data_IF_061573718236
#
_entry.id   IF_061573718236
#
_cell.length_a   1.000
_cell.length_b   1.000
_cell.length_c   1.000
_cell.angle_alpha   90.00
_cell.angle_beta   90.00
_cell.angle_gamma   90.00
#
_symmetry.space_group_name_H-M   'P 1'
#
loop_
_entity.id
_entity.type
_entity.pdbx_description
1 polymer ?
#
# COMPACT_ATOMS: atom_id res chain seq x y z
N UNK A 1 4.02 7.60 -10.42
CA UNK A 1 3.02 6.32 -10.10
C UNK A 1 1.76 6.48 -9.71
N UNK A 2 1.77 7.19 -8.69
CA UNK A 2 0.03 7.11 -8.44
C UNK A 2 -0.87 8.01 -8.86
N UNK A 3 -0.33 8.72 -10.15
CA UNK A 3 -1.17 9.12 -11.30
C UNK A 3 -1.48 8.03 -12.61
N UNK A 4 -0.86 6.74 -12.63
CA UNK A 4 -1.33 5.49 -13.34
C UNK A 4 -2.08 4.72 -12.93
N UNK A 5 -2.92 5.42 -11.44
CA UNK A 5 -3.87 4.37 -11.08
C UNK A 5 -5.23 4.56 -11.75
N UNK A 6 -5.90 3.80 -11.97
CA UNK A 6 -7.72 3.72 -12.78
C UNK A 6 -8.49 3.88 -11.35
N UNK A 7 -8.19 4.12 -10.05
CA UNK A 7 -9.34 4.12 -8.97
C UNK A 7 -9.78 5.60 -9.29
N UNK A 8 -11.05 5.82 -9.08
CA UNK A 8 -11.89 6.93 -8.99
C UNK A 8 -11.75 8.15 -7.83
N UNK A 9 -11.31 7.45 -6.49
CA UNK A 9 -11.31 8.32 -5.41
C UNK A 9 -10.07 8.62 -4.86
N UNK A 10 -9.01 7.70 -5.16
CA UNK A 10 -7.79 7.77 -4.14
C UNK A 10 -6.89 7.18 -5.39
N UNK A 11 -5.63 8.23 -5.42
CA UNK A 11 -3.99 8.31 -6.17
C UNK A 11 -3.47 7.31 -5.62
N UNK A 12 -2.86 6.27 -5.33
CA UNK A 12 -2.34 5.74 -4.07
C UNK A 12 -0.76 5.66 -4.79
N UNK A 13 0.36 5.46 -4.36
CA UNK A 13 1.56 5.05 -5.22
C UNK A 13 2.86 4.39 -4.26
N UNK A 14 3.49 3.76 -4.09
CA UNK A 14 4.49 3.01 -3.40
C UNK A 14 5.40 2.75 -4.08
N UNK A 15 6.79 3.04 -3.77
CA UNK A 15 7.82 2.42 -3.90
C UNK A 15 9.07 1.85 -2.79
N UNK A 16 9.62 0.77 -3.13
CA UNK A 16 10.80 0.07 -1.81
C UNK A 16 12.05 0.10 -2.45
N UNK A 17 12.81 0.70 -1.77
CA UNK A 17 14.22 1.15 -1.59
C UNK A 17 14.88 -0.12 -0.99
N UNK A 18 15.98 -0.08 -1.40
CA UNK A 18 16.74 -1.03 -0.37
C UNK A 18 17.96 -0.28 0.32
N UNK A 19 19.08 -0.81 1.02
CA UNK A 19 19.84 0.16 1.77
C UNK A 19 20.47 0.76 1.35
N UNK A 20 21.26 0.88 -0.10
CA UNK A 20 21.69 1.36 -0.76
C UNK A 20 21.05 2.59 -1.64
N UNK A 21 20.34 3.19 -1.32
CA UNK A 21 18.85 4.00 -1.79
C UNK A 21 18.42 3.40 -3.80
N UNK A 22 18.33 2.46 -3.66
CA UNK A 22 18.00 2.01 -5.11
C UNK A 22 16.36 1.58 -5.20
N UNK A 23 15.69 1.94 -6.28
CA UNK A 23 14.81 1.39 -6.19
C UNK A 23 14.07 -0.42 -6.34
N UNK A 24 13.61 -0.80 -5.78
CA UNK A 24 13.83 -2.31 -5.87
C UNK A 24 12.33 -2.76 -6.27
N UNK A 25 11.38 -2.33 -5.93
CA UNK A 25 10.22 -2.14 -6.56
C UNK A 25 8.99 -1.14 -6.34
N UNK A 26 7.90 -1.30 -7.37
CA UNK A 26 7.16 -0.03 -7.02
C UNK A 26 5.84 -0.49 -7.24
N UNK A 27 4.49 0.47 -7.22
CA UNK A 27 3.81 0.41 -6.72
C UNK A 27 2.75 0.89 -7.19
N UNK A 28 1.34 0.78 -7.51
CA UNK A 28 0.10 1.99 -7.15
C UNK A 28 -1.33 0.85 -7.14
N UNK A 29 -2.27 1.98 -6.76
CA UNK A 29 -3.17 0.97 -6.08
C UNK A 29 -3.98 0.77 -7.63
N UNK A 30 -4.96 -0.21 -7.92
CA UNK A 30 -5.36 -0.50 -9.20
C UNK A 30 -6.01 -2.03 -9.44
N UNK A 31 -6.54 -2.38 -10.91
CA UNK A 31 -7.25 -3.44 -11.03
C UNK A 31 -6.08 -4.38 -11.24
N UNK A 32 -6.63 -5.47 -10.84
CA UNK A 32 -5.11 -7.09 -11.04
C UNK A 32 -5.01 -6.91 -12.42
N UNK A 33 -4.02 -7.47 -12.35
CA UNK A 33 -3.01 -7.17 -14.06
C UNK A 33 -4.26 -8.74 -14.61
N UNK A 34 -4.38 -8.08 -16.16
CA UNK A 34 -5.42 -8.69 -17.52
C UNK A 34 -6.94 -8.09 -16.55
N UNK A 35 -7.51 -7.69 -15.48
CA UNK A 35 -8.97 -7.63 -15.05
C UNK A 35 -8.88 -6.07 -15.96
N UNK A 36 -10.48 -6.22 -17.18
CA UNK A 36 -10.44 -5.16 -17.71
C UNK A 36 -11.17 -4.03 -16.44
N UNK A 37 -10.96 -2.66 -17.02
CA UNK A 37 -11.40 -1.38 -16.18
C UNK A 37 -12.59 -0.76 -17.21
N UNK A 38 -13.51 -1.42 -18.03
CA UNK A 38 -14.55 -0.68 -18.58
C UNK A 38 -15.78 -1.41 -17.97
N UNK A 39 -15.70 -1.93 -16.83
CA UNK A 39 -16.86 -2.34 -16.09
C UNK A 39 -16.67 -1.26 -14.96
N UNK A 40 -17.65 -0.07 -14.81
CA UNK A 40 -17.79 1.20 -14.13
C UNK A 40 -18.00 0.52 -12.21
N UNK A 41 -18.85 -0.39 -12.17
CA UNK A 41 -19.37 -1.21 -11.43
C UNK A 41 -18.59 -1.41 -10.75
N UNK A 42 -17.45 -1.90 -10.97
CA UNK A 42 -15.61 -2.16 -9.86
C UNK A 42 -14.98 -1.04 -9.17
N UNK A 43 -15.48 -0.01 -9.32
CA UNK A 43 -15.31 1.45 -9.32
C UNK A 43 -16.22 1.92 -7.99
N UNK A 44 -17.21 1.21 -7.93
CA UNK A 44 -17.99 1.90 -6.87
C UNK A 44 -18.00 1.73 -5.01
N UNK A 45 -17.45 2.70 -5.09
CA UNK A 45 -17.43 2.61 -3.11
C UNK A 45 -18.21 2.69 -2.70
N UNK A 46 -19.28 2.81 -3.17
CA UNK A 46 -20.62 3.36 -2.36
C UNK A 46 -21.69 2.06 -1.45
N UNK A 47 -21.47 1.58 -3.01
CA UNK A 47 -22.03 -0.04 -2.23
C UNK A 47 -20.59 -0.70 -1.96
N UNK A 48 -19.49 -0.64 -2.03
CA UNK A 48 -18.67 -1.23 -1.43
C UNK A 48 -17.76 -1.95 -2.63
N UNK A 49 -18.45 -2.24 -3.13
CA UNK A 49 -17.97 -3.40 -4.73
C UNK A 49 -16.35 -3.13 -4.50
N UNK A 50 -16.06 -2.07 -5.05
CA UNK A 50 -14.26 -1.37 -5.34
C UNK A 50 -13.82 -2.43 -4.48
N UNK A 51 -13.90 -2.35 -2.90
CA UNK A 51 -12.91 -3.28 -2.03
C UNK A 51 -12.77 -4.41 -2.92
N UNK A 52 -13.56 -5.14 -3.74
CA UNK A 52 -13.03 -6.95 -3.93
C UNK A 52 -12.52 -6.72 -5.48
N UNK A 53 -12.49 -5.30 -5.70
CA UNK A 53 -11.65 -5.35 -7.04
C UNK A 53 -10.68 -4.60 -7.03
N UNK A 54 -10.50 -3.51 -6.31
CA UNK A 54 -8.56 -2.72 -6.17
C UNK A 54 -8.11 -3.39 -5.28
N UNK A 55 -6.62 -3.37 -5.73
CA UNK A 55 -5.61 -3.50 -5.11
C UNK A 55 -4.56 -2.29 -4.58
N UNK A 56 -4.20 -2.83 -3.22
CA UNK A 56 -3.70 -1.26 -2.93
C UNK A 56 -2.04 -0.71 -2.69
N UNK A 57 -1.78 0.35 -3.24
CA UNK A 57 -0.44 0.33 -3.83
C UNK A 57 1.01 -0.13 -3.05
N UNK A 58 1.19 -0.72 -1.80
CA UNK A 58 1.87 -1.15 -1.06
C UNK A 58 1.89 -2.97 -0.97
N UNK A 59 0.80 -3.32 -1.51
CA UNK A 59 0.51 -4.73 -1.51
C UNK A 59 1.29 -4.53 -3.74
N UNK A 60 0.04 -4.24 -4.18
CA UNK A 60 1.12 -4.03 -5.79
C UNK A 60 2.27 -4.11 -5.62
N UNK A 61 3.49 -3.44 -5.23
CA UNK A 61 4.52 -2.87 -5.01
C UNK A 61 5.45 -4.23 -4.29
N UNK A 62 5.19 -5.55 -3.30
CA UNK A 62 5.39 -6.36 -2.44
C UNK A 62 4.95 -7.52 -3.62
N UNK A 63 3.96 -7.60 -4.82
CA UNK A 63 3.61 -8.41 -5.68
C UNK A 63 4.88 -8.42 -6.64
N UNK A 64 4.88 -7.04 -6.90
CA UNK A 64 6.16 -6.59 -8.21
C UNK A 64 7.55 -7.49 -7.82
N UNK A 65 7.36 -7.20 -6.74
CA UNK A 65 8.81 -7.74 -6.33
C UNK A 65 9.05 -9.17 -6.25
N UNK A 66 7.91 -9.93 -5.62
CA UNK A 66 7.70 -11.41 -5.76
C UNK A 66 7.66 -12.09 -7.16
N UNK A 67 6.76 -11.22 -8.34
CA UNK A 67 7.08 -11.67 -9.45
C UNK A 67 8.31 -11.40 -10.08
N UNK A 68 9.04 -10.71 -10.05
CA UNK A 68 10.15 -10.28 -10.60
C UNK A 68 11.44 -11.17 -9.64
N UNK A 69 11.12 -11.97 -8.58
CA UNK A 69 12.31 -12.41 -7.63
C UNK A 69 13.26 -10.99 -7.24
N UNK A 70 12.34 -9.91 -6.83
CA UNK A 70 13.67 -8.94 -6.37
C UNK A 70 13.61 -9.55 -4.55
N UNK A 71 14.78 -9.20 -3.91
CA UNK A 71 14.44 -9.60 -2.47
C UNK A 71 14.29 -8.32 -1.78
N UNK A 72 13.36 -7.83 -1.41
CA UNK A 72 12.95 -6.91 -0.43
C UNK A 72 12.80 -6.99 1.16
N UNK A 73 13.08 -7.92 1.14
CA UNK A 73 13.59 -8.22 2.77
C UNK A 73 14.75 -6.82 3.23
N UNK A 74 14.54 -6.49 4.92
CA UNK A 74 15.17 -5.17 5.30
C UNK A 74 14.84 -3.84 4.70
N UNK A 75 14.07 -3.66 3.74
CA UNK A 75 14.03 -2.33 2.96
C UNK A 75 13.25 -1.53 3.83
N UNK A 76 12.91 -0.45 3.08
CA UNK A 76 12.07 0.65 3.38
C UNK A 76 11.03 0.48 2.09
N UNK A 77 9.34 0.86 2.67
CA UNK A 77 8.55 1.47 1.95
C UNK A 77 8.31 2.68 1.77
N UNK A 78 8.01 3.35 0.88
CA UNK A 78 7.63 4.77 1.02
C UNK A 78 6.17 4.97 0.24
N UNK A 79 5.26 5.67 0.51
CA UNK A 79 3.60 5.33 0.05
C UNK A 79 3.10 7.07 0.40
N UNK A 80 2.20 7.23 0.09
CA UNK A 80 1.69 8.42 -0.56
C UNK A 80 0.56 8.85 0.52
N UNK A 81 0.04 7.61 1.48
CA UNK A 81 -0.62 7.58 2.22
C UNK A 81 -0.67 6.26 3.01
N UNK A 82 -1.55 6.62 4.92
CA UNK A 82 -1.27 5.89 5.85
C UNK A 82 -1.32 4.15 5.33
N UNK A 83 -0.95 3.24 5.82
CA UNK A 83 -1.38 1.93 5.27
C UNK A 83 -2.25 1.53 6.05
N UNK A 84 -3.16 0.83 5.38
CA UNK A 84 -4.73 0.06 6.32
C UNK A 84 -3.88 -1.17 6.77
N UNK A 85 -4.46 -2.24 7.96
CA UNK A 85 -4.12 -2.79 8.99
C UNK A 85 -3.86 -3.98 7.57
N UNK A 86 -4.27 -4.49 6.15
CA UNK A 86 -4.04 -5.27 5.49
C UNK A 86 -2.49 -5.24 4.90
N UNK A 87 -2.15 -4.14 4.12
CA UNK A 87 -0.84 -3.48 3.63
C UNK A 87 0.42 -3.89 4.78
N UNK A 88 -0.35 -3.32 6.13
CA UNK A 88 1.12 -3.20 7.20
C UNK A 88 1.15 -4.88 7.83
N UNK A 89 0.35 -5.59 7.52
CA UNK A 89 0.35 -7.63 7.38
C UNK A 89 1.26 -7.78 6.40
N UNK A 90 1.04 -7.29 5.02
CA UNK A 90 2.04 -7.71 4.10
C UNK A 90 3.48 -7.37 4.08
N UNK A 91 3.80 -5.67 4.55
CA UNK A 91 4.60 -5.23 5.01
C UNK A 91 6.25 -6.23 6.14
N UNK A 92 5.16 -6.49 7.17
CA UNK A 92 5.67 -7.13 8.03
C UNK A 92 6.16 -8.43 7.25
N UNK A 93 4.96 -9.19 6.67
CA UNK A 93 5.72 -10.70 6.14
C UNK A 93 6.60 -10.45 5.41
N UNK A 94 6.79 -9.71 4.47
CA UNK A 94 7.79 -9.10 3.33
C UNK A 94 9.16 -8.90 3.66
N UNK A 95 9.31 -8.46 5.13
CA UNK A 95 10.67 -8.47 5.51
C UNK A 95 10.97 -6.98 5.44
N UNK A 96 10.14 -6.02 5.13
CA UNK A 96 10.13 -4.57 5.15
C UNK A 96 10.41 -3.36 6.46
N UNK A 97 10.99 -3.50 7.08
CA UNK A 97 11.61 -2.81 8.42
C UNK A 97 11.35 -1.25 8.32
N UNK A 98 11.03 -0.45 7.33
CA UNK A 98 10.02 0.64 7.63
C UNK A 98 9.61 1.34 6.82
N UNK A 99 8.42 2.31 7.21
CA UNK A 99 7.29 2.71 6.45
C UNK A 99 7.61 4.33 6.50
N UNK A 100 7.71 4.59 5.39
CA UNK A 100 7.42 6.18 5.38
C UNK A 100 6.54 6.98 4.76
N UNK A 101 5.23 7.73 5.17
CA UNK A 101 4.18 7.96 5.07
C UNK A 101 3.60 8.94 5.40
N UNK A 102 2.30 9.38 5.07
CA UNK A 102 1.82 10.75 5.92
C UNK A 102 1.63 10.47 7.38
N UNK A 103 1.01 11.34 8.32
CA UNK A 103 0.41 11.01 9.39
C UNK A 103 -0.95 10.05 9.39
N UNK A 104 -1.37 9.25 9.91
CA UNK A 104 -2.36 8.73 10.15
C UNK A 104 -3.78 9.71 10.21
N UNK A 105 -4.72 9.68 9.03
CA UNK A 105 -5.65 10.83 9.15
C UNK A 105 -6.51 10.48 10.40
N UNK A 106 -6.87 11.69 10.72
CA UNK A 106 -7.67 11.21 11.97
C UNK A 106 -9.46 11.54 11.92
N UNK A 107 -9.70 11.57 10.42
CA UNK A 107 -11.36 10.69 10.60
C UNK A 107 -11.53 10.56 8.92
N UNK A 108 -10.91 9.16 8.68
CA UNK A 108 -11.42 8.57 7.20
C UNK A 108 -12.69 7.54 7.70
N UNK A 109 -13.38 7.45 8.63
CA UNK A 109 -14.98 6.61 8.90
C UNK A 109 -14.31 5.56 9.23
N UNK A 110 -14.81 4.75 7.99
CA UNK A 110 -15.12 3.07 8.31
C UNK A 110 -13.59 2.76 8.40
N UNK A 111 -12.58 3.15 8.40
CA UNK A 111 -11.16 2.89 7.64
C UNK A 111 -10.42 3.14 8.95
N UNK A 112 -10.80 4.34 10.13
CA UNK A 112 -10.14 4.54 11.35
C UNK A 112 -9.61 3.16 12.08
N UNK A 113 -10.44 2.46 12.21
CA UNK A 113 -9.83 1.06 12.78
C UNK A 113 -9.07 0.52 12.10
N UNK A 114 -8.95 0.48 10.92
CA UNK A 114 -7.98 -0.19 9.89
C UNK A 114 -6.65 0.45 10.37
N UNK A 115 -6.51 2.09 10.46
CA UNK A 115 -5.33 2.28 10.54
C UNK A 115 -4.74 2.17 12.06
N UNK A 116 -5.64 2.16 13.08
CA UNK A 116 -5.24 2.07 14.39
C UNK A 116 -4.53 0.54 14.48
N UNK A 117 -5.42 -0.51 13.91
CA UNK A 117 -4.73 -1.85 14.31
C UNK A 117 -3.78 -1.77 13.12
N UNK A 118 -3.25 -1.06 11.75
CA UNK A 118 -1.65 -1.19 11.23
C UNK A 118 -1.20 -0.46 12.00
N UNK A 119 -0.93 0.76 12.20
CA UNK A 119 0.29 1.32 13.80
C UNK A 119 0.44 0.38 14.42
N UNK A 120 -0.50 -0.16 15.17
CA UNK A 120 0.09 -1.06 16.53
C UNK A 120 0.58 -2.42 16.20
N UNK A 121 0.36 -2.71 14.74
CA UNK A 121 0.67 -4.10 13.85
C UNK A 121 2.58 -3.81 13.59
N UNK A 122 2.13 -2.41 13.13
CA UNK A 122 3.70 -2.13 12.67
C UNK A 122 4.91 -2.06 13.45
N UNK A 123 4.41 -1.48 14.93
CA UNK A 123 5.39 -0.85 16.34
C UNK A 123 5.45 -2.36 17.02
N UNK A 124 4.39 -3.17 16.87
CA UNK A 124 4.47 -4.44 18.01
C UNK A 124 6.00 -5.82 17.11
N UNK A 125 5.58 -5.28 15.28
CA UNK A 125 6.83 -5.81 14.76
C UNK A 125 8.26 -5.03 14.55
N UNK A 126 8.36 -4.42 15.25
CA UNK A 126 9.38 -3.52 14.88
C UNK A 126 9.94 -2.90 13.73
N UNK A 127 8.74 -2.62 12.93
CA UNK A 127 8.69 -1.69 11.64
C UNK A 127 9.19 -0.36 12.22
N UNK A 128 10.08 0.36 11.82
CA UNK A 128 10.03 1.86 12.30
C UNK A 128 8.77 2.56 11.17
N UNK A 129 8.61 3.59 11.97
CA UNK A 129 7.29 4.31 11.36
C UNK A 129 7.92 5.67 11.30
N UNK A 130 7.80 6.43 10.13
CA UNK A 130 8.75 7.93 9.88
C UNK A 130 7.49 8.40 8.84
N UNK A 131 6.87 9.18 10.08
CA UNK A 131 6.01 10.05 9.16
C UNK A 131 6.32 11.41 8.34
N UNK A 132 5.96 11.73 7.57
CA UNK A 132 6.58 13.06 6.67
C UNK A 132 5.45 14.12 6.46
N UNK A 133 5.32 15.10 6.96
CA UNK A 133 4.29 16.56 6.02
C UNK A 133 4.35 16.94 4.84
#
# INVERSE_FOLDING_TARGET
MAAWSEDRDFHVGAVIVGEAHEVRASGYNGLPRGVSDADEARFDRASGEKFHWIEHAERNAIYNAARAGTAIAGCTIYVNRFPCADCARAIIQSGIVRVVCPARPEFDGALDHSFEVSERMLLEAGVALTTVA
#
